data_IF_883850913825
#
_entry.id   IF_883850913825
#
_cell.length_a   1.000
_cell.length_b   1.000
_cell.length_c   1.000
_cell.angle_alpha   90.00
_cell.angle_beta   90.00
_cell.angle_gamma   90.00
#
_symmetry.space_group_name_H-M   'P 1'
#
loop_
_entity.id
_entity.type
_entity.pdbx_description
1 polymer ?
#
# COMPACT_ATOMS: atom_id res chain seq x y z
N UNK A 1 -4.05 -15.53 -10.44
CA UNK A 1 -3.30 -14.83 -9.09
C UNK A 1 -4.29 -13.55 -9.17
N UNK A 2 -4.77 -12.75 -8.24
CA UNK A 2 -5.17 -11.37 -7.83
C UNK A 2 -4.35 -10.61 -7.30
N UNK A 3 -3.81 -9.30 -7.82
CA UNK A 3 -3.09 -8.26 -7.32
C UNK A 3 -3.90 -7.41 -6.53
N UNK A 4 -3.32 -7.25 -5.34
CA UNK A 4 -4.10 -6.34 -3.85
C UNK A 4 -3.42 -5.23 -3.76
N UNK A 5 -4.15 -4.33 -3.82
CA UNK A 5 -3.45 -2.93 -3.02
C UNK A 5 -4.61 -2.60 -1.85
N UNK A 6 -3.39 -2.12 -0.81
CA UNK A 6 -4.34 -1.68 0.10
C UNK A 6 -4.11 -0.20 0.93
N UNK A 7 -5.63 0.49 1.01
CA UNK A 7 -5.66 1.78 1.65
C UNK A 7 -5.39 1.67 3.26
N UNK A 8 -4.57 2.28 3.89
CA UNK A 8 -4.56 2.99 5.50
C UNK A 8 -4.54 3.98 5.72
N UNK A 9 -4.99 4.42 6.98
CA UNK A 9 -4.93 5.85 7.53
C UNK A 9 -4.72 6.03 8.84
N UNK A 10 -4.37 4.55 9.42
CA UNK A 10 -3.86 4.41 10.75
C UNK A 10 -2.60 3.12 11.02
N UNK A 11 -2.87 2.59 12.45
CA UNK A 11 -2.11 1.43 12.77
C UNK A 11 -1.87 0.13 12.15
N UNK A 12 -2.47 0.06 10.94
CA UNK A 12 -2.70 -0.84 10.08
C UNK A 12 -2.72 -2.16 10.68
N UNK A 13 -3.78 -2.57 11.54
CA UNK A 13 -3.90 -4.35 12.26
C UNK A 13 -4.73 -5.11 10.98
N UNK A 14 -5.86 -4.49 10.53
CA UNK A 14 -5.75 -5.03 9.44
C UNK A 14 -5.23 -5.65 8.22
N UNK A 15 -4.17 -4.30 7.85
CA UNK A 15 -3.27 -4.37 6.94
C UNK A 15 -2.11 -6.07 7.55
N UNK A 16 -1.86 -6.20 8.95
CA UNK A 16 -1.30 -6.96 9.39
C UNK A 16 -2.19 -8.73 9.43
N UNK A 17 -3.27 -8.28 9.72
CA UNK A 17 -4.18 -9.86 9.30
C UNK A 17 -4.39 -10.09 8.19
N UNK A 18 -4.01 -8.98 6.85
CA UNK A 18 -4.24 -9.02 5.18
C UNK A 18 -2.67 -10.14 5.20
N UNK A 19 -1.46 -9.46 5.12
CA UNK A 19 -0.05 -9.74 5.54
C UNK A 19 -0.30 -11.34 6.05
N UNK A 20 -0.81 -11.46 6.83
CA UNK A 20 -0.87 -12.93 7.58
C UNK A 20 -1.41 -14.03 6.81
N UNK A 21 -2.50 -13.46 6.35
CA UNK A 21 -3.70 -14.52 5.28
C UNK A 21 -3.10 -14.87 4.15
N UNK A 22 -2.56 -13.81 3.30
CA UNK A 22 -1.38 -14.14 1.93
C UNK A 22 -0.16 -14.80 2.29
N UNK A 23 0.60 -14.34 3.38
CA UNK A 23 1.84 -15.28 3.83
C UNK A 23 1.09 -16.98 3.67
N UNK A 24 0.05 -16.92 4.46
CA UNK A 24 -0.44 -18.62 4.46
C UNK A 24 -0.89 -18.70 3.22
N UNK A 25 -1.47 -18.24 2.67
CA UNK A 25 -2.14 -18.40 1.42
C UNK A 25 -3.82 -19.01 1.35
N UNK A 26 -4.12 -18.31 2.78
CA UNK A 26 -5.85 -18.32 2.41
C UNK A 26 -6.05 -17.63 2.07
N UNK A 27 -5.21 -16.13 1.64
CA UNK A 27 -6.36 -15.46 0.15
C UNK A 27 -4.97 -16.08 -1.31
N UNK A 28 -5.90 -16.20 -2.06
CA UNK A 28 -5.60 -16.38 -3.47
C UNK A 28 -4.60 -15.38 -4.60
N UNK A 29 -4.27 -14.22 -3.31
CA UNK A 29 -3.65 -13.08 -3.97
C UNK A 29 -2.60 -12.66 -3.68
N UNK A 30 -1.72 -11.35 -4.07
CA UNK A 30 -0.63 -11.16 -3.49
C UNK A 30 -0.56 -9.57 -2.92
N UNK A 31 -0.04 -9.06 -1.70
CA UNK A 31 -0.32 -7.86 -1.66
C UNK A 31 0.98 -7.35 -2.18
N UNK A 32 0.53 -6.15 -3.26
CA UNK A 32 1.59 -5.43 -3.98
C UNK A 32 1.83 -4.23 -3.85
N UNK A 33 0.61 -3.22 -2.95
CA UNK A 33 1.26 -2.02 -2.42
C UNK A 33 0.43 -1.75 -1.14
N UNK A 34 0.86 -0.86 -0.48
CA UNK A 34 0.11 0.29 0.80
C UNK A 34 0.44 1.41 0.23
N UNK A 35 -0.68 1.81 -0.07
CA UNK A 35 -1.06 3.76 0.19
C UNK A 35 -1.40 4.04 1.75
N UNK A 36 -0.99 5.11 2.56
CA UNK A 36 -1.65 6.33 3.46
C UNK A 36 -2.08 7.15 2.93
N UNK A 37 -3.07 7.77 3.58
CA UNK A 37 -3.37 8.99 3.42
C UNK A 37 -2.79 10.18 4.71
N UNK A 38 -1.76 9.48 5.41
CA UNK A 38 -1.03 9.74 6.51
C UNK A 38 0.04 9.45 6.39
N UNK A 39 1.05 10.03 6.46
CA UNK A 39 2.62 9.84 6.53
C UNK A 39 3.16 9.20 7.37
N UNK A 40 2.35 9.34 9.22
CA UNK A 40 2.91 8.66 9.89
C UNK A 40 1.81 7.82 10.39
N UNK A 41 1.04 7.08 9.66
CA UNK A 41 0.52 6.00 9.51
C UNK A 41 1.38 4.44 10.40
N UNK A 42 1.57 4.20 11.10
CA UNK A 42 2.26 2.65 11.20
C UNK A 42 1.88 1.54 10.60
N UNK A 43 1.04 1.79 9.93
CA UNK A 43 1.15 0.67 8.81
C UNK A 43 1.46 0.46 7.55
N UNK A 44 2.54 1.82 7.35
CA UNK A 44 3.22 1.64 6.40
C UNK A 44 4.90 1.50 7.06
N UNK A 45 4.90 1.23 7.93
CA UNK A 45 6.17 0.47 8.60
C UNK A 45 5.82 -1.24 8.51
N UNK A 46 4.90 -1.54 9.00
CA UNK A 46 4.31 -2.94 8.50
C UNK A 46 4.47 -3.59 7.35
N UNK A 47 3.92 -2.57 6.49
CA UNK A 47 4.46 -3.03 4.83
C UNK A 47 5.45 -3.18 4.29
N UNK A 48 6.84 -2.37 4.92
CA UNK A 48 7.62 -2.44 4.92
C UNK A 48 8.37 -3.59 5.21
N UNK A 49 8.19 -3.87 6.57
CA UNK A 49 9.11 -4.88 7.04
C UNK A 49 8.73 -6.26 6.53
N UNK A 50 7.14 -6.16 5.53
CA UNK A 50 6.65 -7.35 4.95
C UNK A 50 7.51 -7.26 3.21
N UNK A 51 8.33 -6.56 3.57
CA UNK A 51 8.75 -6.32 1.74
C UNK A 51 8.08 -5.97 1.27
N UNK A 52 6.57 -4.93 1.50
CA UNK A 52 5.87 -4.96 0.25
C UNK A 52 5.50 -3.23 0.07
N UNK A 53 5.96 -2.97 -1.01
CA UNK A 53 5.90 -1.39 -1.71
C UNK A 53 5.08 -0.27 -0.42
N UNK A 54 5.13 0.56 0.54
CA UNK A 54 4.15 1.59 0.89
C UNK A 54 4.62 3.19 0.42
N UNK A 55 3.71 3.17 0.50
CA UNK A 55 3.35 5.31 -0.29
C UNK A 55 2.42 5.54 0.41
N UNK A 56 3.15 6.87 0.91
CA UNK A 56 1.99 8.09 1.34
C UNK A 56 1.60 8.49 -0.17
N UNK A 57 -0.34 8.64 0.16
CA UNK A 57 -0.53 8.80 -1.36
C UNK A 57 -0.56 10.84 -1.01
N UNK A 58 -0.02 11.24 -2.48
CA UNK A 58 0.70 12.54 -2.51
C UNK A 58 -1.21 13.59 -1.85
N UNK A 59 -1.18 14.67 -1.32
CA UNK A 59 -2.38 15.42 -1.15
C UNK A 59 -3.33 15.77 -2.58
N UNK A 60 -4.29 16.07 -2.42
CA UNK A 60 -5.36 15.87 -3.91
C UNK A 60 -5.44 16.95 -4.15
N UNK A 61 -3.71 17.96 -4.35
CA UNK A 61 -4.07 19.30 -4.85
C UNK A 61 -2.21 19.08 -5.69
N UNK A 62 -1.73 18.18 -5.38
CA UNK A 62 -0.14 17.74 -6.13
C UNK A 62 -0.55 18.07 -7.49
N UNK A 63 0.25 18.79 -8.01
CA UNK A 63 -0.10 18.82 -9.71
C UNK A 63 0.94 17.51 -10.37
N UNK A 64 -0.23 16.47 -10.64
CA UNK A 64 0.30 15.73 -10.78
C UNK A 64 1.31 15.84 -12.16
N UNK A 65 2.18 15.74 -12.25
CA UNK A 65 3.11 16.00 -13.77
C UNK A 65 2.78 15.40 -14.99
N UNK A 66 1.84 15.97 -15.61
CA UNK A 66 1.75 15.90 -17.29
C UNK A 66 2.57 15.20 -17.84
N UNK A 67 2.76 13.81 -18.00
CA UNK A 67 3.72 13.46 -18.79
C UNK A 67 4.24 13.94 -20.16
N UNK A 68 5.08 14.82 -20.91
CA UNK A 68 4.98 15.46 -22.15
C UNK A 68 5.82 14.01 -22.80
N UNK A 69 4.74 13.09 -23.39
CA UNK A 69 5.12 12.96 -24.36
C UNK A 69 5.50 12.94 -25.56
N UNK A 70 6.89 13.75 -25.62
CA UNK A 70 7.55 14.50 -26.97
C UNK A 70 7.96 13.16 -28.00
N UNK A 71 6.67 13.32 -28.85
CA UNK A 71 6.79 12.31 -30.30
C UNK A 71 8.05 12.10 -30.30
#
# INVERSE_FOLDING_TARGET
MKNIVVLISGSGSNLQAMIDACARKQIGGTLRAVFSNKADAFGLERAREAGIPALRSPPASSPTAKRSIAS
#
